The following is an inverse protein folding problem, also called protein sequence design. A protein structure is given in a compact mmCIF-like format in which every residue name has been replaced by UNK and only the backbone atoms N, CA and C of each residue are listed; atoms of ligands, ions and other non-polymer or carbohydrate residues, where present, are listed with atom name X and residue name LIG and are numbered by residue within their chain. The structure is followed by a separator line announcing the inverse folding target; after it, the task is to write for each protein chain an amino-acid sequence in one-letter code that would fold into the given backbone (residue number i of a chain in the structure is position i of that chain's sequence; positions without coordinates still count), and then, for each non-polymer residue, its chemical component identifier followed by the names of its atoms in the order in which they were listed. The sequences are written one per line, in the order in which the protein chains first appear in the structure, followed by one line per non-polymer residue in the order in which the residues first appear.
data_IF_534654632227
#
_entry.id   IF_534654632227
#
_cell.length_a   1.000
_cell.length_b   1.000
_cell.length_c   1.000
_cell.angle_alpha   90.00
_cell.angle_beta   90.00
_cell.angle_gamma   90.00
#
_symmetry.space_group_name_H-M   'P 1'
#
loop_
_entity.id
_entity.type
_entity.pdbx_description
1 polymer ?
#
# COMPACT_ATOMS: atom_id res chain seq x y z
N UNK A 1 15.42 -73.12 22.45
CA UNK A 1 14.33 -73.01 22.00
C UNK A 1 13.99 -71.84 21.15
N UNK A 2 13.68 -72.50 19.37
CA UNK A 2 12.59 -72.54 18.51
C UNK A 2 11.96 -71.39 18.23
N UNK A 3 11.66 -70.57 17.42
CA UNK A 3 12.31 -70.87 15.66
C UNK A 3 12.10 -69.51 15.61
N UNK A 4 12.39 -68.55 14.41
CA UNK A 4 12.45 -68.99 12.72
C UNK A 4 10.81 -68.71 12.42
N UNK A 5 10.67 -67.96 11.40
CA UNK A 5 10.05 -68.40 10.01
C UNK A 5 9.45 -66.96 9.78
N UNK A 6 9.30 -66.30 8.52
CA UNK A 6 8.68 -65.63 7.22
C UNK A 6 7.04 -65.23 7.55
N UNK A 7 6.66 -64.37 6.78
CA UNK A 7 6.57 -64.47 5.43
C UNK A 7 5.76 -62.94 4.54
N UNK A 8 6.23 -62.69 3.53
CA UNK A 8 6.08 -61.45 2.60
C UNK A 8 4.86 -61.15 2.65
N UNK A 9 4.29 -59.58 1.70
CA UNK A 9 3.75 -59.43 0.90
C UNK A 9 1.79 -59.75 1.30
N UNK A 10 1.31 -57.83 0.92
CA UNK A 10 0.74 -58.07 -0.03
C UNK A 10 -0.20 -56.60 0.49
N UNK A 11 -0.82 -56.10 -1.02
CA UNK A 11 -1.21 -54.71 -1.28
C UNK A 11 -1.46 -53.93 -0.52
N UNK A 12 -1.14 -52.35 -1.24
CA UNK A 12 -1.80 -51.13 -0.91
C UNK A 12 -3.20 -51.05 -1.61
N UNK A 13 -4.30 -50.98 -1.01
CA UNK A 13 -5.48 -51.03 -1.32
C UNK A 13 -5.56 -49.19 -1.31
N UNK A 14 -5.61 -48.38 -2.15
CA UNK A 14 -6.21 -47.49 -2.60
C UNK A 14 -7.51 -47.22 -2.66
N UNK A 15 -8.24 -46.62 -1.76
CA UNK A 15 -9.58 -46.49 -2.10
C UNK A 15 -9.75 -44.95 -2.50
N UNK A 16 -10.02 -45.54 -4.05
CA UNK A 16 -10.53 -43.39 -4.69
C UNK A 16 -11.74 -43.51 -4.75
N UNK A 17 -12.38 -42.84 -3.84
CA UNK A 17 -13.98 -42.35 -3.68
C UNK A 17 -14.07 -41.18 -4.21
N UNK A 18 -14.32 -41.73 -6.11
CA UNK A 18 -14.98 -41.01 -7.16
C UNK A 18 -16.11 -41.32 -7.54
N UNK A 19 -16.71 -40.38 -6.83
CA UNK A 19 -18.51 -39.95 -7.55
C UNK A 19 -19.40 -40.36 -6.67
N UNK A 20 -19.89 -39.22 -5.83
CA UNK A 20 -20.98 -38.71 -5.76
C UNK A 20 -21.35 -37.30 -5.50
N UNK A 21 -21.47 -36.55 -6.48
CA UNK A 21 -21.61 -35.48 -6.35
C UNK A 21 -21.85 -34.74 -7.50
N UNK A 22 -23.13 -35.03 -8.30
CA UNK A 22 -23.79 -34.22 -9.21
C UNK A 22 -24.75 -33.91 -8.91
N UNK A 23 -24.74 -32.06 -9.13
CA UNK A 23 -25.93 -31.70 -8.29
C UNK A 23 -27.41 -31.89 -9.28
N UNK A 24 -28.35 -32.09 -8.16
CA UNK A 24 -29.42 -32.47 -9.35
C UNK A 24 -30.14 -32.02 -10.24
N UNK A 25 -30.47 -32.00 -11.74
CA UNK A 25 -30.62 -31.39 -13.03
C UNK A 25 -31.53 -30.12 -12.87
N UNK A 26 -32.51 -29.61 -11.54
CA UNK A 26 -33.32 -28.79 -11.50
C UNK A 26 -32.43 -27.82 -10.00
N UNK A 27 -31.24 -28.38 -9.48
CA UNK A 27 -30.89 -27.04 -8.99
C UNK A 27 -29.69 -26.15 -10.10
N UNK A 28 -30.97 -25.43 -10.68
CA UNK A 28 -29.90 -23.62 -11.00
C UNK A 28 -29.06 -23.60 -9.73
N UNK A 29 -27.61 -23.41 -10.10
CA UNK A 29 -26.48 -22.98 -9.10
C UNK A 29 -27.14 -21.68 -8.73
N UNK A 30 -27.11 -21.39 -7.45
CA UNK A 30 -27.21 -20.20 -7.05
C UNK A 30 -26.03 -19.06 -7.17
N UNK A 31 -26.62 -18.38 -7.95
CA UNK A 31 -25.96 -17.02 -8.74
C UNK A 31 -25.08 -16.33 -7.43
N UNK A 32 -23.79 -16.62 -7.10
CA UNK A 32 -23.35 -16.50 -5.66
C UNK A 32 -23.80 -14.83 -6.03
N UNK A 33 -24.49 -13.94 -4.67
CA UNK A 33 -24.34 -12.75 -4.69
C UNK A 33 -22.97 -11.56 -4.81
N UNK A 34 -23.18 -11.12 -6.14
CA UNK A 34 -22.05 -9.80 -5.94
C UNK A 34 -21.47 -9.87 -4.71
N UNK A 35 -20.23 -9.78 -4.63
CA UNK A 35 -19.83 -9.29 -3.38
C UNK A 35 -19.79 -7.94 -2.98
N UNK A 36 -20.61 -7.31 -1.84
CA UNK A 36 -20.85 -6.22 -1.63
C UNK A 36 -19.50 -5.54 -1.47
N UNK A 37 -19.93 -4.58 -2.63
CA UNK A 37 -18.57 -3.71 -2.03
C UNK A 37 -18.91 -2.95 -1.25
N UNK A 38 -18.06 -3.43 -0.27
CA UNK A 38 -17.63 -2.70 1.20
C UNK A 38 -17.45 -1.08 0.94
N UNK A 39 -18.28 0.07 1.27
CA UNK A 39 -18.05 0.94 0.98
C UNK A 39 -16.67 1.69 1.69
N UNK A 40 -15.62 1.64 0.99
CA UNK A 40 -14.46 1.99 1.97
C UNK A 40 -14.63 3.42 2.52
N UNK A 41 -14.27 3.92 3.58
CA UNK A 41 -14.51 4.83 3.97
C UNK A 41 -13.18 5.57 3.54
N UNK A 42 -13.31 6.30 2.21
CA UNK A 42 -12.32 6.88 1.16
C UNK A 42 -12.83 8.38 1.44
N UNK A 43 -11.50 8.94 2.05
CA UNK A 43 -11.12 10.77 1.77
C UNK A 43 -11.57 11.13 0.44
N UNK A 44 -12.48 12.21 0.47
CA UNK A 44 -12.11 12.79 -0.94
C UNK A 44 -11.01 13.78 -0.92
N UNK A 45 -10.32 13.35 -1.94
CA UNK A 45 -9.50 14.06 -2.58
C UNK A 45 -8.75 14.19 -3.83
N UNK A 46 -8.10 15.50 -4.12
CA UNK A 46 -8.00 15.38 -5.81
C UNK A 46 -7.10 14.15 -5.96
N UNK A 47 -6.35 13.65 -5.26
CA UNK A 47 -5.17 12.43 -6.03
C UNK A 47 -5.97 11.29 -5.18
N UNK A 48 -6.99 10.23 -5.97
CA UNK A 48 -7.05 9.38 -5.65
C UNK A 48 -6.60 7.66 -7.02
N UNK A 49 -6.58 6.57 -6.44
CA UNK A 49 -6.14 5.63 -7.04
C UNK A 49 -7.30 4.91 -7.59
N UNK A 50 -7.11 4.28 -9.34
CA UNK A 50 -7.97 4.19 -10.30
C UNK A 50 -7.64 2.62 -10.28
N UNK A 51 -8.99 1.50 -9.06
CA UNK A 51 -8.87 0.25 -9.22
C UNK A 51 -9.13 -0.23 -10.88
N UNK A 52 -9.75 0.11 -11.76
CA UNK A 52 -9.34 -0.59 -13.32
C UNK A 52 -8.56 -0.56 -13.85
N UNK A 53 -7.93 0.72 -13.74
CA UNK A 53 -6.94 1.18 -14.27
C UNK A 53 -5.29 0.62 -13.84
N UNK A 54 -5.54 0.79 -12.50
CA UNK A 54 -4.37 0.36 -11.79
C UNK A 54 -3.28 1.27 -11.73
N UNK A 55 -3.67 2.61 -11.47
CA UNK A 55 -3.11 3.65 -11.34
C UNK A 55 -3.45 4.97 -10.44
N UNK A 56 -2.51 5.64 -9.87
CA UNK A 56 -3.16 7.09 -9.64
C UNK A 56 -3.27 8.27 -10.46
N UNK A 57 -4.14 8.52 -9.92
CA UNK A 57 -4.84 10.11 -10.92
C UNK A 57 -4.92 11.18 -10.31
N UNK A 58 -5.10 12.05 -10.81
CA UNK A 58 -5.31 13.59 -9.93
C UNK A 58 -6.33 14.23 -11.01
N UNK A 59 -7.66 14.36 -10.27
CA UNK A 59 -8.86 14.88 -11.29
C UNK A 59 -8.56 14.21 -12.20
N UNK A 60 -8.80 12.89 -11.92
CA UNK A 60 -8.91 11.71 -13.41
C UNK A 60 -8.16 11.93 -14.55
N UNK A 61 -6.89 12.26 -14.66
CA UNK A 61 -5.76 12.67 -15.35
C UNK A 61 -5.06 11.62 -14.57
N UNK A 62 -4.02 10.58 -15.28
CA UNK A 62 -3.20 9.66 -14.94
C UNK A 62 -1.78 10.26 -15.02
N UNK A 63 -1.33 9.91 -12.98
CA UNK A 63 0.04 10.07 -13.28
C UNK A 63 0.82 8.90 -13.52
N UNK A 64 2.04 9.91 -13.94
CA UNK A 64 3.12 8.85 -14.20
C UNK A 64 3.68 8.57 -13.59
N UNK A 65 3.99 6.62 -12.64
CA UNK A 65 4.98 6.72 -11.68
C UNK A 65 5.86 6.32 -12.52
N UNK A 66 7.24 6.77 -11.64
CA UNK A 66 8.77 6.53 -11.52
C UNK A 66 8.79 5.21 -11.29
N UNK A 67 8.07 4.83 -10.27
CA UNK A 67 8.12 3.37 -9.13
C UNK A 67 6.94 3.65 -8.47
N UNK A 68 6.24 2.65 -8.83
CA UNK A 68 5.00 2.11 -8.33
C UNK A 68 4.98 0.59 -7.22
N UNK A 69 4.41 0.54 -6.20
CA UNK A 69 4.09 -0.70 -5.55
C UNK A 69 3.09 -0.84 -5.02
N UNK A 70 2.56 -2.23 -5.18
CA UNK A 70 1.24 -2.37 -5.19
C UNK A 70 0.61 -3.55 -4.31
N UNK A 71 1.98 -4.17 -3.72
CA UNK A 71 1.75 -5.26 -2.49
C UNK A 71 0.91 -6.26 -2.28
N UNK A 72 0.91 -6.94 -3.63
CA UNK A 72 0.49 -8.09 -3.78
C UNK A 72 0.64 -9.61 -3.34
N UNK A 73 0.46 -9.69 -2.34
CA UNK A 73 1.23 -10.48 -1.32
C UNK A 73 2.42 -10.86 -1.41
N UNK A 74 3.08 -9.49 -0.74
CA UNK A 74 4.45 -9.23 -0.50
C UNK A 74 4.59 -8.02 -0.09
N UNK A 75 6.08 -7.61 0.80
CA UNK A 75 6.21 -6.73 1.06
C UNK A 75 6.81 -5.68 -0.15
N UNK A 76 7.14 -6.45 -1.08
CA UNK A 76 7.72 -5.79 -2.19
C UNK A 76 9.34 -4.97 -1.85
N UNK A 77 9.83 -5.66 -0.69
CA UNK A 77 11.14 -5.32 -0.29
C UNK A 77 11.37 -4.29 0.73
N UNK A 78 10.13 -3.74 1.14
CA UNK A 78 9.96 -2.77 2.33
C UNK A 78 9.83 -3.47 3.99
N UNK A 79 11.02 -2.27 4.27
CA UNK A 79 11.19 -3.33 5.87
C UNK A 79 10.59 -1.66 6.79
N UNK A 80 10.37 -2.37 8.07
CA UNK A 80 9.90 -1.52 9.33
C UNK A 80 11.05 -2.08 10.36
N UNK A 81 11.38 -0.53 11.02
CA UNK A 81 12.36 -0.55 12.16
C UNK A 81 11.15 0.02 13.65
N UNK A 82 11.43 -0.31 14.76
CA UNK A 82 10.87 -0.19 15.58
C UNK A 82 9.23 -0.25 15.45
N UNK A 83 8.62 -1.52 14.59
CA UNK A 83 7.32 -2.04 14.22
C UNK A 83 7.74 -3.35 13.30
N UNK A 84 6.55 -3.82 12.58
CA UNK A 84 6.91 -5.18 11.98
C UNK A 84 5.72 -4.68 10.38
N UNK A 85 6.29 -4.83 9.19
CA UNK A 85 5.51 -5.24 8.18
C UNK A 85 5.08 -6.88 7.75
N UNK A 86 4.46 -7.11 7.13
CA UNK A 86 3.35 -8.35 6.77
C UNK A 86 2.56 -8.12 5.45
N UNK A 87 2.69 -9.11 4.58
CA UNK A 87 1.49 -9.13 3.02
C UNK A 87 0.41 -8.70 3.62
N UNK A 88 -0.75 -8.02 3.56
CA UNK A 88 -2.03 -8.29 3.73
C UNK A 88 -3.02 -9.36 3.03
N UNK A 89 -4.32 -9.86 3.59
CA UNK A 89 -5.30 -9.78 3.02
C UNK A 89 -6.41 -9.57 2.90
N UNK A 90 -7.16 -9.41 1.31
CA UNK A 90 -6.84 -10.18 0.05
C UNK A 90 -5.26 -9.08 -0.60
N UNK A 91 -5.29 -7.99 -0.23
CA UNK A 91 -4.46 -7.07 -1.28
C UNK A 91 -3.89 -6.38 -0.11
N UNK A 92 -2.18 -6.06 -0.08
CA UNK A 92 -1.83 -4.23 0.61
C UNK A 92 -0.58 -4.82 1.64
N UNK A 93 0.07 -4.39 2.51
CA UNK A 93 0.86 -4.50 3.74
C UNK A 93 0.47 -4.06 4.92
N UNK A 94 0.45 -4.64 5.78
CA UNK A 94 -0.06 -4.66 7.07
C UNK A 94 1.04 -3.92 7.74
N UNK A 95 1.02 -2.73 8.46
CA UNK A 95 2.02 -1.97 9.13
C UNK A 95 1.38 -1.97 10.42
N UNK A 96 2.54 -2.22 11.79
CA UNK A 96 2.16 -2.38 12.68
C UNK A 96 3.42 -1.43 13.67
N UNK A 97 2.80 -0.35 14.04
CA UNK A 97 3.73 0.49 15.16
C UNK A 97 4.29 -0.06 16.26
N UNK A 98 5.24 -1.21 16.29
CA UNK A 98 5.82 -1.42 17.74
C UNK A 98 6.34 -1.05 18.45
N UNK A 99 7.29 0.01 18.33
CA UNK A 99 7.42 1.28 19.42
C UNK A 99 7.79 2.74 19.19
N UNK A 100 8.18 3.13 19.90
CA UNK A 100 8.07 4.87 19.49
C UNK A 100 9.28 5.10 18.12
N UNK A 101 8.67 5.83 16.92
CA UNK A 101 9.55 6.53 15.97
C UNK A 101 9.66 4.93 15.00
N UNK A 102 8.33 4.56 14.93
CA UNK A 102 8.06 3.19 13.91
C UNK A 102 8.62 3.49 12.46
N UNK A 103 8.85 3.25 12.05
CA UNK A 103 9.22 3.61 10.17
C UNK A 103 9.05 2.68 9.53
N UNK A 104 8.86 2.82 8.19
CA UNK A 104 8.77 1.94 6.46
C UNK A 104 9.68 2.52 6.04
N UNK A 105 10.30 1.51 5.44
CA UNK A 105 11.61 2.62 4.36
C UNK A 105 11.22 0.94 3.33
N UNK A 106 11.48 2.15 2.32
CA UNK A 106 11.58 1.30 0.63
C UNK A 106 12.59 0.43 0.89
N UNK A 107 12.95 -0.47 -0.50
CA UNK A 107 14.34 -1.03 -1.23
C UNK A 107 14.89 0.27 -1.12
N UNK A 108 16.39 0.09 -0.97
CA UNK A 108 16.92 1.04 -1.56
C UNK A 108 17.69 0.97 -2.93
N UNK A 109 18.44 1.91 -3.44
CA UNK A 109 18.62 1.76 -4.58
C UNK A 109 17.54 2.26 -5.98
N UNK A 110 16.78 3.14 -5.35
CA UNK A 110 14.93 3.60 -6.18
C UNK A 110 16.02 4.24 -7.69
N UNK A 111 16.79 5.01 -7.47
CA UNK A 111 17.42 5.76 -8.56
C UNK A 111 16.87 6.54 -9.07
N UNK A 112 15.71 7.04 -8.92
CA UNK A 112 14.84 8.62 -9.45
C UNK A 112 15.31 9.89 -9.28
N UNK A 113 15.31 10.12 -10.56
CA UNK A 113 15.77 11.62 -10.65
C UNK A 113 14.50 12.59 -10.30
N UNK A 114 14.92 13.32 -9.06
CA UNK A 114 13.90 13.57 -8.08
C UNK A 114 13.30 15.30 -9.28
N UNK A 115 14.31 15.64 -9.75
CA UNK A 115 13.68 16.55 -11.00
C UNK A 115 12.05 16.11 -11.54
N UNK A 116 12.08 14.97 -12.40
CA UNK A 116 11.10 14.48 -12.28
C UNK A 116 10.08 13.67 -12.15
N UNK A 117 10.51 13.17 -10.80
CA UNK A 117 9.60 12.65 -10.17
C UNK A 117 9.59 13.07 -8.40
N UNK A 118 8.74 13.95 -8.18
CA UNK A 118 8.46 14.86 -6.86
C UNK A 118 7.19 15.05 -6.62
N UNK A 119 6.19 13.89 -7.18
CA UNK A 119 5.30 13.76 -6.27
C UNK A 119 5.12 12.28 -5.57
N UNK A 120 4.68 12.19 -4.50
CA UNK A 120 4.97 11.21 -3.49
C UNK A 120 3.59 10.83 -2.73
N UNK A 121 3.06 9.53 -3.23
CA UNK A 121 1.39 9.11 -3.44
C UNK A 121 1.58 7.82 -1.85
N UNK A 122 0.93 7.87 -1.15
CA UNK A 122 0.94 7.07 0.17
C UNK A 122 -0.88 6.78 0.04
N UNK A 123 -1.18 5.48 -0.36
CA UNK A 123 -2.48 5.18 -0.23
C UNK A 123 -2.48 4.21 0.96
N UNK A 124 -3.42 4.53 2.14
CA UNK A 124 -3.59 3.54 3.31
C UNK A 124 -4.56 3.77 3.98
N UNK A 125 -4.70 2.77 4.81
CA UNK A 125 -6.20 2.35 5.39
C UNK A 125 -5.19 2.32 6.81
N UNK A 126 -5.96 3.24 7.67
CA UNK A 126 -5.90 3.09 9.34
C UNK A 126 -6.52 1.98 10.19
N UNK A 127 -6.05 1.00 10.54
CA UNK A 127 -6.60 0.04 11.05
C UNK A 127 -6.95 0.02 12.26
N UNK A 128 -5.88 0.33 12.93
CA UNK A 128 -5.95 0.81 14.48
C UNK A 128 -5.57 2.16 15.26
N UNK A 129 -5.93 3.11 15.96
CA UNK A 129 -5.66 3.75 16.62
C UNK A 129 -4.31 3.70 17.34
N UNK A 130 -3.21 4.91 17.20
CA UNK A 130 -2.52 4.74 17.99
C UNK A 130 -2.20 6.51 18.47
N UNK A 131 -0.87 6.81 18.55
CA UNK A 131 -0.88 8.10 19.55
C UNK A 131 0.03 8.57 18.57
N UNK A 132 0.06 9.95 18.66
CA UNK A 132 0.73 11.40 18.22
C UNK A 132 1.04 10.92 16.87
N UNK A 133 -0.27 11.25 15.64
CA UNK A 133 -0.07 11.10 14.17
C UNK A 133 1.20 11.73 13.88
N UNK A 134 2.12 11.21 12.95
CA UNK A 134 3.18 11.56 12.44
C UNK A 134 2.97 12.28 10.97
N UNK A 135 2.70 10.99 10.14
CA UNK A 135 2.86 11.49 8.93
C UNK A 135 3.78 11.91 7.84
N UNK A 136 5.23 12.31 8.44
CA UNK A 136 6.07 12.50 7.39
C UNK A 136 6.57 10.98 6.33
N UNK A 137 7.27 11.87 5.63
CA UNK A 137 8.09 11.28 4.83
C UNK A 137 9.36 12.04 4.89
N UNK A 138 10.42 10.81 4.73
CA UNK A 138 11.68 11.31 4.73
C UNK A 138 12.47 10.72 3.75
N UNK A 139 13.38 10.91 2.94
CA UNK A 139 14.55 10.58 2.11
C UNK A 139 15.89 10.51 2.09
N UNK A 140 16.21 9.80 1.55
CA UNK A 140 18.05 9.74 1.28
C UNK A 140 18.39 9.75 0.38
N UNK A 141 19.66 9.93 -0.39
CA UNK A 141 20.17 10.00 -1.72
C UNK A 141 21.82 9.77 -1.60
N UNK A 142 22.09 9.73 -2.36
CA UNK A 142 24.05 9.21 -1.92
C UNK A 142 24.63 10.39 -1.26
N UNK A 143 24.20 11.20 -1.14
CA UNK A 143 24.66 12.38 -0.64
C UNK A 143 24.45 12.47 1.30
N UNK A 144 23.19 12.24 1.28
CA UNK A 144 22.93 12.50 2.73
C UNK A 144 22.20 10.75 3.18
N UNK A 145 21.40 10.80 4.58
CA UNK A 145 20.88 10.05 4.84
C UNK A 145 19.38 10.96 5.18
N UNK A 146 18.74 9.70 5.78
CA UNK A 146 17.61 10.57 6.06
C UNK A 146 17.44 11.48 7.66
N UNK A 147 16.99 12.72 7.19
CA UNK A 147 16.82 14.11 8.57
C UNK A 147 15.85 14.93 8.75
N UNK A 148 15.79 15.62 9.35
CA UNK A 148 14.79 16.27 9.65
C UNK A 148 15.33 17.90 8.61
N UNK A 149 15.81 17.82 7.33
CA UNK A 149 16.15 18.71 6.49
C UNK A 149 15.58 18.21 5.53
N UNK A 150 15.50 16.63 5.18
CA UNK A 150 15.13 16.00 4.04
C UNK A 150 14.00 15.12 4.35
N UNK A 151 12.67 15.68 4.82
CA UNK A 151 11.08 15.37 5.23
C UNK A 151 10.06 16.47 4.52
N UNK A 152 9.07 15.79 4.66
CA UNK A 152 7.61 16.18 4.05
C UNK A 152 6.86 15.81 5.13
N UNK A 153 5.53 17.08 5.30
CA UNK A 153 4.38 16.59 5.84
C UNK A 153 3.54 16.68 4.52
N UNK A 154 2.39 15.34 4.80
CA UNK A 154 1.08 15.22 3.30
C UNK A 154 0.54 16.61 3.50
N UNK A 155 0.02 16.85 2.38
CA UNK A 155 -0.65 18.52 1.79
C UNK A 155 -1.77 18.41 2.78
N UNK A 156 -2.73 16.99 2.81
CA UNK A 156 -3.61 17.39 3.54
C UNK A 156 -3.66 16.29 4.60
N UNK A 157 -2.66 16.36 5.30
CA UNK A 157 -1.60 15.42 6.31
C UNK A 157 -2.40 15.38 7.75
N UNK A 158 -3.57 15.76 7.72
CA UNK A 158 -4.87 15.27 9.03
C UNK A 158 -5.15 13.87 8.93
N UNK A 159 -4.67 13.23 10.61
CA UNK A 159 -4.77 11.78 10.82
C UNK A 159 -5.47 11.33 10.40
N UNK A 160 -5.49 9.69 9.64
CA UNK A 160 -6.41 9.21 9.15
C UNK A 160 -7.61 8.71 10.54
N UNK A 161 -8.85 8.73 10.33
CA UNK A 161 -9.84 7.94 10.85
C UNK A 161 -9.83 6.65 10.98
N UNK A 162 -9.84 5.65 11.83
CA UNK A 162 -10.04 4.22 12.21
C UNK A 162 -11.06 3.98 11.51
N UNK A 163 -10.60 2.99 9.70
CA UNK A 163 -11.35 2.16 8.87
C UNK A 163 -11.57 3.46 7.68
N UNK A 164 -10.89 4.49 7.77
CA UNK A 164 -10.81 5.20 6.93
C UNK A 164 -9.68 5.19 5.92
N UNK A 165 -9.85 5.65 4.38
CA UNK A 165 -8.64 4.70 3.45
C UNK A 165 -8.59 6.47 3.05
N UNK A 166 -6.80 7.02 2.94
CA UNK A 166 -6.67 8.21 2.54
C UNK A 166 -5.39 7.59 1.23
N UNK A 167 -5.06 8.79 0.57
CA UNK A 167 -3.68 8.88 -0.11
C UNK A 167 -3.49 10.07 0.62
N UNK A 168 -2.11 10.24 0.94
CA UNK A 168 -1.26 10.89 1.76
C UNK A 168 0.04 11.78 0.66
N UNK A 169 -0.64 12.52 0.49
CA UNK A 169 0.00 13.28 -1.21
C UNK A 169 1.28 14.16 -0.23
N UNK A 170 3.04 14.18 -0.89
CA UNK A 170 4.12 14.80 -0.71
C UNK A 170 4.72 15.85 -1.84
N UNK A 171 4.44 17.15 -2.04
CA UNK A 171 4.94 17.06 -2.84
C UNK A 171 6.31 18.01 -2.56
N UNK A 172 7.18 16.87 -3.26
CA UNK A 172 8.56 16.97 -2.89
C UNK A 172 9.34 18.02 -3.52
N UNK A 173 8.88 18.51 -4.50
CA UNK A 173 9.32 19.89 -4.91
C UNK A 173 9.28 21.25 -4.32
N UNK A 174 8.42 21.13 -3.76
CA UNK A 174 8.12 22.29 -3.03
C UNK A 174 7.67 22.22 -1.55
N UNK A 175 9.03 21.83 -1.13
CA UNK A 175 9.27 21.67 1.11
C UNK A 175 9.64 22.68 0.97
N UNK A 176 9.26 22.81 2.48
CA UNK A 176 10.02 24.59 3.51
C UNK A 176 11.21 24.27 3.46
N UNK A 177 12.36 22.24 3.27
CA UNK A 177 13.42 22.17 3.67
C UNK A 177 13.65 21.36 2.97
N UNK A 178 14.37 21.36 2.16
CA UNK A 178 15.09 20.29 0.98
C UNK A 178 14.42 19.83 -0.36
N UNK A 179 13.50 20.93 -0.62
CA UNK A 179 12.48 20.62 -2.04
C UNK A 179 13.99 20.88 -3.41
N UNK A 180 14.86 21.99 -3.07
CA UNK A 180 15.97 21.89 -4.03
C UNK A 180 17.03 21.11 -3.81
N UNK A 181 16.87 20.09 -3.00
CA UNK A 181 18.11 19.24 -2.68
C UNK A 181 17.25 18.06 -3.27
N UNK A 182 15.47 17.70 -3.39
CA UNK A 182 15.11 16.70 -3.58
C UNK A 182 15.34 16.57 -5.63
N UNK A 183 15.02 17.85 -6.04
CA UNK A 183 15.18 17.91 -6.98
C UNK A 183 16.42 18.08 -8.13
N UNK A 184 17.15 18.46 -7.46
CA UNK A 184 19.12 17.87 -7.78
C UNK A 184 19.20 16.91 -7.72
N UNK A 185 18.46 16.14 -7.06
CA UNK A 185 19.47 14.79 -6.75
C UNK A 185 18.69 13.41 -7.47
N UNK A 186 19.64 12.23 -7.08
CA UNK A 186 18.77 11.00 -7.61
C UNK A 186 17.96 10.35 -6.29
N UNK A 187 17.44 10.09 -5.65
CA UNK A 187 16.30 9.66 -4.84
C UNK A 187 16.84 7.59 -4.73
N UNK A 188 17.78 7.66 -3.53
CA UNK A 188 17.81 6.53 -3.00
C UNK A 188 17.18 5.62 -2.06
N UNK A 189 16.10 6.09 -1.13
CA UNK A 189 15.38 5.19 -0.69
C UNK A 189 14.10 6.24 -0.04
N UNK A 190 12.73 6.06 0.41
CA UNK A 190 12.17 6.69 1.31
C UNK A 190 11.70 5.87 2.26
N UNK A 191 11.25 6.86 3.44
CA UNK A 191 10.70 6.21 4.34
C UNK A 191 9.56 7.31 5.28
N UNK A 192 8.20 6.40 5.22
CA UNK A 192 7.03 6.89 5.89
C UNK A 192 7.47 6.57 7.36
N UNK A 193 6.70 7.49 8.19
CA UNK A 193 6.30 7.48 9.21
C UNK A 193 4.99 7.92 9.50
N UNK A 194 4.16 6.89 10.60
CA UNK A 194 3.00 7.01 10.47
C UNK A 194 2.82 7.45 12.04
N UNK A 195 2.60 6.77 13.28
CA UNK A 195 2.41 6.98 14.69
C UNK A 195 4.03 7.52 15.13
N UNK A 196 4.30 8.07 15.79
CA UNK A 196 5.54 8.81 16.28
C UNK A 196 5.22 7.20 17.88
N UNK A 197 4.64 6.78 18.23
CA UNK A 197 3.89 6.04 19.40
C UNK A 197 3.34 4.97 18.72
N UNK A 198 3.62 4.02 19.90
CA UNK A 198 3.56 2.54 19.27
C UNK A 198 1.98 2.40 19.60
N UNK A 199 1.29 1.55 18.83
CA UNK A 199 -0.07 0.86 18.90
C UNK A 199 -0.66 1.15 17.51
N UNK A 200 -0.08 1.80 16.91
CA UNK A 200 -0.85 2.31 15.90
C UNK A 200 -0.61 0.79 14.82
N UNK A 201 -1.73 0.99 13.72
CA UNK A 201 -1.75 0.04 13.00
C UNK A 201 -2.18 0.51 11.32
N UNK A 202 -2.32 0.06 10.26
CA UNK A 202 -2.08 0.55 8.67
C UNK A 202 -2.41 -0.76 7.86
N UNK A 203 -3.16 -0.96 6.97
CA UNK A 203 -2.82 -1.45 5.93
C UNK A 203 -2.35 -0.54 4.53
N UNK A 204 -1.04 -0.37 4.23
CA UNK A 204 -0.54 0.12 3.17
C UNK A 204 -1.04 -0.01 1.35
N UNK A 205 -1.61 0.16 1.34
CA UNK A 205 -2.43 -0.03 -0.40
C UNK A 205 -1.50 -0.32 -1.42
N UNK A 206 -1.26 1.08 -1.51
CA UNK A 206 0.21 1.36 -2.66
C UNK A 206 0.95 2.28 -1.93
N UNK A 207 1.89 2.47 -2.69
CA UNK A 207 3.34 3.78 -2.50
C UNK A 207 3.49 4.06 -3.75
N UNK A 208 3.78 5.40 -4.39
CA UNK A 208 3.81 5.42 -5.42
C UNK A 208 5.04 6.86 -5.83
N UNK A 209 6.21 7.20 -6.49
CA UNK A 209 6.84 8.14 -6.56
C UNK A 209 6.66 8.88 -8.33
N UNK A 210 5.90 9.51 -8.43
CA UNK A 210 5.23 10.20 -9.32
C UNK A 210 5.99 11.30 -10.40
N UNK A 211 5.28 11.53 -11.60
CA UNK A 211 5.57 13.17 -12.37
C UNK A 211 4.65 13.83 -11.20
N UNK A 212 5.34 14.92 -10.95
CA UNK A 212 4.13 15.94 -10.67
C UNK A 212 4.02 17.30 -11.01
N UNK A 213 2.35 17.58 -11.37
CA UNK A 213 1.69 18.04 -12.44
C UNK A 213 2.04 19.25 -11.88
N UNK A 214 2.32 19.65 -10.56
CA UNK A 214 2.38 21.50 -10.17
C UNK A 214 1.44 21.42 -9.48
N UNK A 215 1.92 22.14 -8.65
CA UNK A 215 0.85 22.81 -7.57
C UNK A 215 -0.19 23.77 -7.70
N UNK A 216 -0.88 24.15 -8.92
CA UNK A 216 -2.11 24.45 -9.38
C UNK A 216 -3.11 23.15 -9.55
N UNK A 217 -2.33 21.92 -10.28
CA UNK A 217 -3.44 20.41 -10.25
C UNK A 217 -3.55 20.23 -8.50
N UNK A 218 -2.60 20.08 -7.68
CA UNK A 218 -2.81 20.07 -6.46
C UNK A 218 -3.83 20.77 -5.75
N UNK A 219 -4.11 22.13 -5.98
CA UNK A 219 -4.78 22.90 -5.71
C UNK A 219 -6.33 22.56 -5.78
N UNK A 220 -7.02 21.99 -6.42
CA UNK A 220 -8.14 21.84 -7.62
C UNK A 220 -8.76 20.75 -6.15
N UNK A 221 -10.05 21.51 -6.21
CA UNK A 221 -11.28 20.75 -5.33
C UNK A 221 -11.37 19.51 -5.76
N UNK A 222 -11.40 17.76 -5.08
CA UNK A 222 -11.65 16.87 -5.58
C UNK A 222 -12.33 16.87 -6.61
N UNK A 223 -12.62 16.35 -8.00
CA UNK A 223 -13.66 16.06 -8.60
C UNK A 223 -14.34 14.83 -8.09
N UNK A 224 -15.41 15.05 -7.68
CA UNK A 224 -16.76 14.48 -6.70
C UNK A 224 -16.96 12.97 -7.94
N UNK A 225 -17.58 11.97 -7.67
CA UNK A 225 -17.62 10.87 -8.56
C UNK A 225 -18.57 10.92 -9.67
N UNK A 226 -17.88 11.35 -11.39
CA UNK A 226 -18.31 11.77 -12.34
C UNK A 226 -19.30 10.68 -11.91
N UNK A 227 -21.06 11.27 -11.89
CA UNK A 227 -22.20 10.43 -12.25
C UNK A 227 -22.49 9.98 -13.53
N UNK A 228 -21.63 8.87 -13.96
CA UNK A 228 -22.05 7.52 -15.03
C UNK A 228 -23.71 8.13 -15.06
N UNK A 229 -23.75 8.90 -16.14
CA UNK A 229 -25.54 9.10 -16.19
C UNK A 229 -25.84 7.55 -17.06
N UNK A 230 -27.08 7.01 -16.00
CA UNK A 230 -27.31 5.49 -16.65
C UNK A 230 -27.96 6.12 -17.92
N UNK A 231 -27.69 5.37 -18.99
CA UNK A 231 -28.11 5.45 -20.37
C UNK A 231 -29.56 3.85 -20.13
#
# INVERSE_FOLDING_TARGET
MKSILNIASAAAIALTLSACDQPAPWARAATAPEPAKIALNQRSQVVAWNDDAQRFEINGAPLKAGRLWTFDGSTEGFVAGGGEVLPASPTGMDLRNGGTDSMLRSPKGLGLDGSRYSLVLVRLTRTRAGADWDGSIFYSTAAHGEAGEYHAKPRDGADPAVNETVVLVYDMANLKKGGDDWTNSLIDQIRVDTDDQAGGGFVVHQIAVTENPGVTALAQAPIGPTAIAQR
#
